data_IF_690097832729
#
_entry.id   IF_690097832729
#
_cell.length_a   1.000
_cell.length_b   1.000
_cell.length_c   1.000
_cell.angle_alpha   90.00
_cell.angle_beta   90.00
_cell.angle_gamma   90.00
#
_symmetry.space_group_name_H-M   'P 1'
#
loop_
_entity.id
_entity.type
_entity.pdbx_description
1 polymer ?
#
# COMPACT_ATOMS: atom_id res chain seq x y z
N UNK A 1 13.36 -10.90 -3.93
CA UNK A 1 12.88 -10.93 -2.70
C UNK A 1 12.58 -9.43 -1.99
N UNK A 2 11.12 -9.50 -0.75
CA UNK A 2 11.81 -8.29 -0.46
C UNK A 2 13.01 -8.42 0.51
N UNK A 3 13.07 -7.08 0.98
CA UNK A 3 14.70 -7.12 1.18
C UNK A 3 14.66 -5.77 2.89
N UNK A 4 14.53 -6.29 3.98
CA UNK A 4 14.67 -5.35 4.81
C UNK A 4 16.13 -4.41 4.73
N UNK A 5 15.42 -3.01 5.54
CA UNK A 5 16.80 -1.89 5.29
C UNK A 5 17.60 -2.64 6.34
N UNK A 6 19.78 -2.13 6.22
CA UNK A 6 20.46 -2.35 6.94
C UNK A 6 20.01 -1.98 8.45
N UNK A 7 20.50 -2.65 9.22
CA UNK A 7 20.38 -1.67 10.92
C UNK A 7 20.96 -0.57 10.83
N UNK A 8 20.82 -0.07 11.94
CA UNK A 8 21.35 1.46 12.04
C UNK A 8 21.89 1.63 13.61
N UNK A 9 22.39 2.05 13.79
CA UNK A 9 23.48 2.58 14.95
C UNK A 9 22.90 3.93 15.73
N UNK A 10 22.31 4.28 16.49
CA UNK A 10 21.14 5.14 17.22
C UNK A 10 21.81 5.45 18.65
N UNK A 11 22.23 6.72 18.95
CA UNK A 11 22.66 6.75 20.21
C UNK A 11 23.37 5.59 21.14
N UNK A 12 23.66 5.03 20.77
CA UNK A 12 24.48 3.80 21.39
C UNK A 12 23.95 2.68 21.64
N UNK A 13 22.76 2.59 20.60
CA UNK A 13 22.00 0.89 20.56
C UNK A 13 21.58 0.98 19.10
N UNK A 14 21.91 -0.24 18.60
CA UNK A 14 21.65 -1.09 17.12
C UNK A 14 20.05 -0.91 16.99
N UNK A 15 19.34 0.08 16.23
CA UNK A 15 17.94 -0.02 15.63
C UNK A 15 18.01 -1.21 14.57
N UNK A 16 17.16 -2.28 14.97
CA UNK A 16 17.41 -3.53 13.84
C UNK A 16 16.22 -3.49 13.35
N UNK A 17 15.57 -3.86 11.44
CA UNK A 17 14.60 -3.94 10.97
C UNK A 17 13.85 -5.78 11.49
N UNK A 18 12.41 -5.32 11.51
CA UNK A 18 11.68 -6.75 11.99
C UNK A 18 11.16 -7.31 10.68
N UNK A 19 11.09 -8.75 10.93
CA UNK A 19 10.20 -9.73 10.52
C UNK A 19 8.81 -9.91 11.52
N UNK A 20 7.53 -8.76 10.87
CA UNK A 20 6.33 -9.35 11.54
C UNK A 20 5.78 -10.48 11.16
N UNK A 21 5.62 -11.82 11.89
CA UNK A 21 4.82 -13.16 11.57
C UNK A 21 3.13 -12.44 11.61
N UNK A 22 3.09 -12.18 12.82
CA UNK A 22 1.64 -11.65 12.94
C UNK A 22 1.07 -10.80 13.15
N UNK A 23 0.14 -9.72 13.11
CA UNK A 23 -0.44 -8.72 13.75
C UNK A 23 -1.87 -9.35 14.09
N UNK A 24 -2.25 -8.88 15.54
CA UNK A 24 -3.93 -9.64 16.33
C UNK A 24 -4.03 -8.32 16.84
N UNK A 25 -5.40 -7.72 16.36
CA UNK A 25 -5.98 -6.28 17.00
C UNK A 25 -7.21 -6.14 17.43
N UNK A 26 -7.42 -6.08 18.31
CA UNK A 26 -9.05 -5.52 18.70
C UNK A 26 -9.51 -4.38 18.51
N UNK A 27 -10.46 -3.36 17.94
CA UNK A 27 -10.62 -2.31 17.91
C UNK A 27 -12.11 -2.15 18.24
N UNK A 28 -12.29 -1.07 19.16
CA UNK A 28 -13.61 -0.87 20.16
C UNK A 28 -13.64 0.31 19.61
N UNK A 29 -15.31 0.77 19.03
CA UNK A 29 -15.50 1.89 19.12
C UNK A 29 -16.86 1.97 19.68
N UNK A 30 -17.02 3.14 20.97
CA UNK A 30 -18.05 3.27 21.73
C UNK A 30 -18.48 4.52 21.26
N UNK A 31 -19.78 4.48 20.50
CA UNK A 31 -20.04 6.11 19.94
C UNK A 31 -20.93 6.88 20.74
N UNK A 32 -21.12 5.86 22.49
CA UNK A 32 -22.04 7.17 23.05
C UNK A 32 -20.59 7.72 23.59
N UNK A 33 -19.61 7.31 23.91
CA UNK A 33 -18.52 8.45 24.40
C UNK A 33 -17.55 8.97 23.37
N UNK A 34 -17.60 8.77 21.96
CA UNK A 34 -16.81 9.20 20.69
C UNK A 34 -15.51 8.72 21.02
N UNK A 35 -14.95 7.20 21.49
CA UNK A 35 -14.01 7.18 22.44
C UNK A 35 -13.65 5.64 21.19
N UNK A 36 -12.51 5.23 20.58
CA UNK A 36 -12.53 4.05 19.92
C UNK A 36 -10.88 3.57 20.12
N UNK A 37 -10.51 2.35 21.01
CA UNK A 37 -9.94 1.68 21.97
C UNK A 37 -8.99 0.38 20.79
N UNK A 38 -8.02 0.40 21.00
CA UNK A 38 -7.06 -0.67 20.22
C UNK A 38 -6.38 -1.23 21.00
N UNK A 39 -6.51 -2.50 21.40
CA UNK A 39 -5.39 -3.83 21.91
C UNK A 39 -4.91 -4.00 20.37
N UNK A 40 -3.78 -4.24 20.46
CA UNK A 40 -3.03 -4.92 19.41
C UNK A 40 -1.53 -5.74 20.16
N UNK A 41 -1.37 -6.67 19.37
CA UNK A 41 -0.34 -7.74 19.58
C UNK A 41 0.48 -8.22 18.20
N UNK A 42 2.41 -7.69 18.65
CA UNK A 42 2.68 -8.03 17.43
C UNK A 42 3.44 -9.69 17.64
N UNK A 43 3.61 -10.43 16.81
CA UNK A 43 4.35 -11.60 16.70
C UNK A 43 5.92 -10.82 16.27
N UNK A 44 6.96 -10.71 16.40
CA UNK A 44 7.69 -10.38 15.57
C UNK A 44 9.43 -11.18 15.53
N UNK A 45 10.04 -11.36 14.43
CA UNK A 45 11.54 -11.75 14.37
C UNK A 45 12.34 -10.33 14.09
N UNK A 46 13.69 -10.26 14.96
CA UNK A 46 14.64 -9.40 14.13
C UNK A 46 15.15 -10.01 12.96
N UNK A 47 15.02 -8.57 11.63
CA UNK A 47 15.34 -8.80 10.59
C UNK A 47 17.21 -8.32 10.58
N UNK A 48 17.55 -9.17 11.17
CA UNK A 48 19.01 -8.72 11.64
C UNK A 48 19.87 -9.21 12.96
N UNK A 49 21.09 -8.98 13.16
CA UNK A 49 21.64 -9.15 14.21
C UNK A 49 20.84 -8.94 16.04
N UNK A 50 21.49 -9.08 16.85
CA UNK A 50 20.41 -8.81 18.13
C UNK A 50 20.46 -7.37 18.39
N UNK A 51 19.49 -6.80 18.69
CA UNK A 51 19.60 -5.32 19.28
C UNK A 51 18.35 -4.68 19.53
N UNK A 52 17.44 -3.44 18.94
CA UNK A 52 16.67 -2.87 19.17
C UNK A 52 15.57 -3.20 18.06
N UNK A 53 14.33 -3.70 18.51
CA UNK A 53 13.33 -3.91 17.00
C UNK A 53 12.87 -2.30 17.06
N UNK A 54 12.56 -2.12 15.43
CA UNK A 54 11.98 -1.21 14.61
C UNK A 54 10.57 -1.61 14.29
N UNK A 55 9.77 -0.52 14.21
CA UNK A 55 8.65 -0.36 14.04
C UNK A 55 8.04 0.96 14.05
N UNK A 56 6.73 1.02 13.50
CA UNK A 56 6.20 2.60 13.53
C UNK A 56 4.65 2.16 13.76
N UNK A 57 4.13 3.11 14.62
CA UNK A 57 2.87 3.08 14.94
C UNK A 57 2.20 4.69 14.93
N UNK A 58 1.43 5.73 14.22
CA UNK A 58 1.29 6.88 14.09
C UNK A 58 0.18 7.45 15.18
N UNK A 59 0.12 6.40 16.32
CA UNK A 59 -1.03 6.63 17.42
C UNK A 59 -0.19 6.55 18.85
N UNK A 60 -0.81 7.54 19.67
CA UNK A 60 -0.25 7.83 21.46
C UNK A 60 -0.54 6.82 21.52
N UNK A 61 0.85 6.31 22.29
CA UNK A 61 0.67 4.58 22.62
C UNK A 61 0.33 4.81 24.41
N UNK A 62 -0.61 3.80 24.79
CA UNK A 62 -1.17 4.48 26.27
C UNK A 62 -0.12 3.47 27.29
N UNK A 63 0.02 2.11 26.88
CA UNK A 63 1.04 1.11 27.33
C UNK A 63 1.33 0.16 26.39
N UNK A 64 2.08 -0.28 26.76
CA UNK A 64 3.03 -1.57 26.09
C UNK A 64 4.13 -2.52 27.06
N UNK A 65 4.07 -3.38 26.77
CA UNK A 65 4.90 -4.99 27.24
C UNK A 65 5.50 -5.77 25.75
N UNK A 66 7.12 -5.96 25.81
CA UNK A 66 7.63 -7.10 25.54
C UNK A 66 7.93 -8.13 26.02
N UNK A 67 7.64 -9.07 25.27
CA UNK A 67 7.71 -10.60 25.78
C UNK A 67 6.83 -10.84 27.71
N UNK A 68 6.19 -9.89 27.71
CA UNK A 68 4.98 -9.85 29.15
C UNK A 68 5.97 -8.94 30.24
N UNK A 69 6.74 -8.30 29.62
CA UNK A 69 7.58 -7.04 30.01
C UNK A 69 7.09 -5.91 30.06
N UNK A 70 6.45 -5.20 30.86
CA UNK A 70 5.89 -3.64 30.92
C UNK A 70 7.29 -2.72 30.20
N UNK A 71 6.72 -2.17 29.42
CA UNK A 71 7.67 -0.97 28.77
C UNK A 71 6.96 0.65 29.38
N UNK A 72 8.11 1.08 29.77
CA UNK A 72 8.31 2.64 30.19
C UNK A 72 7.48 3.17 29.44
N UNK A 73 6.81 4.59 28.79
CA UNK A 73 6.74 5.58 28.07
C UNK A 73 7.23 6.04 27.05
N UNK A 74 8.58 5.93 27.33
CA UNK A 74 9.98 6.71 26.63
C UNK A 74 10.46 5.46 25.75
N UNK A 75 10.21 4.27 26.48
CA UNK A 75 10.96 2.79 25.58
C UNK A 75 10.33 3.12 24.00
N UNK A 76 9.66 3.35 23.55
CA UNK A 76 8.99 3.42 22.26
C UNK A 76 9.25 4.77 21.41
N UNK A 77 10.36 6.09 21.92
CA UNK A 77 10.11 6.96 21.02
C UNK A 77 10.85 6.77 19.90
N UNK A 78 10.14 7.85 18.91
CA UNK A 78 10.44 8.03 17.80
C UNK A 78 11.70 8.54 17.58
N UNK A 79 12.85 7.35 16.21
CA UNK A 79 14.27 8.49 16.23
C UNK A 79 13.77 7.79 14.55
N UNK A 80 14.65 8.83 13.93
CA UNK A 80 15.12 9.38 12.69
C UNK A 80 16.35 8.17 12.16
N UNK A 81 15.82 7.30 11.54
CA UNK A 81 16.74 6.28 10.77
C UNK A 81 17.94 7.16 9.70
N UNK A 82 17.73 8.11 9.45
CA UNK A 82 19.04 8.76 8.45
C UNK A 82 18.28 9.48 7.21
N UNK A 83 16.73 9.55 7.01
CA UNK A 83 16.06 10.28 5.90
C UNK A 83 14.99 11.71 6.64
N UNK A 84 15.25 11.27 7.96
CA UNK A 84 14.37 12.61 8.32
C UNK A 84 12.73 11.84 8.57
N UNK A 85 11.98 12.84 8.31
CA UNK A 85 10.20 12.52 8.82
C UNK A 85 10.05 11.13 7.59
N UNK A 86 10.75 10.81 6.74
CA UNK A 86 10.55 9.83 5.32
C UNK A 86 10.65 8.76 6.08
N UNK A 87 11.81 8.76 6.91
CA UNK A 87 12.66 7.28 7.54
C UNK A 87 12.28 7.15 9.38
N UNK A 88 11.30 8.26 9.94
CA UNK A 88 11.27 8.37 10.99
C UNK A 88 10.15 6.99 11.53
N UNK A 89 10.88 6.05 12.69
CA UNK A 89 10.48 5.01 13.34
C UNK A 89 10.48 4.74 14.72
N UNK A 90 9.32 4.16 15.41
CA UNK A 90 9.94 3.70 16.72
C UNK A 90 10.94 2.88 16.75
N UNK A 91 11.47 3.23 17.83
CA UNK A 91 12.43 2.10 18.79
C UNK A 91 12.10 1.33 19.71
N UNK A 92 11.99 0.30 20.12
CA UNK A 92 12.10 -0.62 21.56
C UNK A 92 12.90 -0.21 22.06
N UNK A 93 13.62 0.11 23.14
CA UNK A 93 14.91 0.62 24.14
C UNK A 93 14.81 -0.92 24.51
N UNK A 94 15.00 -2.03 24.50
CA UNK A 94 15.31 -3.16 24.38
C UNK A 94 15.96 -4.15 23.71
N UNK A 95 17.07 -4.78 24.20
CA UNK A 95 17.65 -5.22 23.11
C UNK A 95 16.91 -6.69 23.18
N UNK A 96 16.46 -6.93 21.93
CA UNK A 96 16.38 -8.44 21.80
C UNK A 96 17.75 -9.17 20.80
N UNK A 97 17.45 -10.74 21.32
CA UNK A 97 18.06 -11.60 20.14
C UNK A 97 17.63 -12.03 19.29
N UNK A 98 18.64 -12.47 18.32
CA UNK A 98 18.11 -12.97 16.91
C UNK A 98 17.55 -13.99 16.99
N UNK A 99 16.97 -14.99 16.42
CA UNK A 99 15.86 -16.27 16.53
C UNK A 99 14.70 -16.57 16.73
N UNK A 100 14.75 -16.16 18.23
CA UNK A 100 13.29 -16.21 18.75
C UNK A 100 12.07 -15.65 18.33
N UNK A 101 10.93 -16.07 18.26
CA UNK A 101 9.61 -14.68 17.93
C UNK A 101 9.15 -13.78 19.56
N UNK A 102 9.59 -12.77 19.35
CA UNK A 102 9.34 -11.58 20.50
C UNK A 102 7.85 -11.42 19.95
N UNK A 103 6.61 -11.34 21.55
CA UNK A 103 5.82 -10.46 21.61
C UNK A 103 5.92 -9.46 22.36
N UNK A 104 5.40 -7.95 20.99
CA UNK A 104 4.86 -6.74 21.82
C UNK A 104 3.78 -6.37 21.49
N UNK A 105 3.02 -6.21 22.44
CA UNK A 105 1.94 -5.72 23.35
C UNK A 105 1.87 -4.19 23.50
N UNK A 106 0.50 -4.18 22.60
CA UNK A 106 0.16 -2.46 22.44
C UNK A 106 -1.29 -2.04 23.13
N UNK A 107 -1.41 -0.75 23.71
CA UNK A 107 -2.97 -0.45 24.17
C UNK A 107 -2.84 1.19 23.63
N UNK A 108 -3.63 1.43 22.82
CA UNK A 108 -3.49 2.90 22.66
C UNK A 108 -5.24 3.48 21.96
N UNK A 109 -5.54 4.45 21.93
CA UNK A 109 -6.30 5.24 21.53
C UNK A 109 -6.61 5.76 20.19
N UNK A 110 -7.40 5.41 19.07
CA UNK A 110 -7.41 5.96 17.50
C UNK A 110 -7.50 7.49 18.18
N UNK A 111 -6.84 8.28 17.55
CA UNK A 111 -6.91 10.09 17.27
C UNK A 111 -6.45 10.31 15.65
N UNK A 112 -6.15 11.36 15.68
CA UNK A 112 -5.54 12.03 14.70
C UNK A 112 -4.00 11.27 14.35
N UNK A 113 -3.59 10.60 13.63
CA UNK A 113 -2.21 10.11 13.40
C UNK A 113 -1.21 10.78 13.71
N UNK A 114 0.06 10.78 14.27
CA UNK A 114 1.07 11.72 13.63
C UNK A 114 1.82 12.58 12.42
N UNK A 115 2.05 13.30 12.31
CA UNK A 115 2.25 13.85 11.01
C UNK A 115 1.60 13.79 9.62
N UNK A 116 -0.33 13.16 9.86
CA UNK A 116 -0.83 13.15 8.98
C UNK A 116 -1.42 14.14 8.68
N UNK A 117 -2.19 15.22 9.75
CA UNK A 117 -2.94 16.04 9.63
C UNK A 117 -4.54 15.43 8.98
N UNK A 118 -4.72 14.20 8.85
CA UNK A 118 -5.86 13.48 8.77
C UNK A 118 -6.79 12.94 9.99
N UNK A 119 -8.26 13.57 9.58
CA UNK A 119 -8.95 12.85 10.56
C UNK A 119 -9.06 11.56 10.94
N UNK A 120 -9.01 11.05 11.91
CA UNK A 120 -8.64 10.07 12.82
C UNK A 120 -10.03 8.87 12.53
N UNK A 121 -10.72 9.41 13.18
CA UNK A 121 -12.30 8.60 12.91
C UNK A 121 -13.50 9.78 12.95
N UNK A 122 -14.28 9.33 12.28
CA UNK A 122 -16.06 10.32 12.05
C UNK A 122 -16.50 10.05 13.24
N UNK A 123 -17.15 10.98 13.87
CA UNK A 123 -18.29 10.74 14.76
C UNK A 123 -19.21 11.60 14.10
N UNK A 124 -20.84 10.52 13.80
CA UNK A 124 -21.72 11.04 13.88
C UNK A 124 -22.94 11.11 14.79
N UNK A 125 -24.48 11.53 15.04
CA UNK A 125 -25.23 11.64 15.75
C UNK A 125 -25.23 9.93 15.39
N UNK A 126 -25.33 8.60 16.68
CA UNK A 126 -25.70 7.74 16.58
C UNK A 126 -24.31 6.53 15.44
N UNK A 127 -23.60 6.91 15.17
CA UNK A 127 -22.98 6.51 13.96
C UNK A 127 -21.13 6.67 14.35
N UNK A 128 -20.78 5.89 13.46
CA UNK A 128 -19.06 6.12 13.05
C UNK A 128 -18.47 6.07 12.11
N UNK A 129 -17.89 6.72 11.46
CA UNK A 129 -17.28 6.24 10.27
C UNK A 129 -15.48 6.09 10.47
N UNK A 130 -14.96 5.04 9.69
CA UNK A 130 -13.29 4.65 9.95
C UNK A 130 -12.68 4.16 8.61
N UNK A 131 -12.29 4.72 7.61
CA UNK A 131 -11.17 4.24 6.98
C UNK A 131 -9.82 4.35 7.01
N UNK A 132 -8.82 3.43 6.40
CA UNK A 132 -7.76 3.52 6.42
C UNK A 132 -6.83 4.76 6.12
N UNK A 133 -7.45 5.38 5.07
CA UNK A 133 -6.95 6.59 3.90
C UNK A 133 -5.57 6.57 4.13
N UNK A 134 -4.94 5.47 3.66
CA UNK A 134 -3.71 4.93 3.21
C UNK A 134 -2.97 6.33 2.23
N UNK A 135 -2.17 5.96 1.90
CA UNK A 135 -0.99 7.34 0.75
C UNK A 135 0.72 6.96 0.31
N UNK A 136 0.97 6.29 -0.69
CA UNK A 136 2.03 6.14 -0.48
C UNK A 136 2.98 7.61 -0.73
N UNK A 137 2.40 8.60 -0.90
CA UNK A 137 2.75 9.40 -1.59
C UNK A 137 3.23 10.80 -0.35
N UNK A 138 3.30 10.37 1.46
CA UNK A 138 3.25 11.04 2.22
C UNK A 138 3.94 9.59 2.99
N UNK A 139 5.15 10.52 4.40
CA UNK A 139 5.25 9.26 5.33
C UNK A 139 4.80 9.09 6.15
N UNK A 140 4.54 7.32 6.82
CA UNK A 140 3.80 7.52 7.57
C UNK A 140 2.18 7.50 7.46
N UNK A 141 2.01 6.98 6.18
CA UNK A 141 0.79 7.07 6.04
C UNK A 141 0.41 5.53 5.27
N UNK A 142 0.63 4.54 5.74
CA UNK A 142 0.23 3.16 5.53
C UNK A 142 -0.10 2.32 6.72
N UNK A 143 -0.44 1.55 6.70
CA UNK A 143 -1.05 0.80 8.24
C UNK A 143 -0.34 1.30 9.33
N UNK A 144 0.30 1.86 9.59
CA UNK A 144 1.11 2.40 11.07
C UNK A 144 0.59 3.80 11.17
N UNK A 145 -0.80 4.46 10.48
CA UNK A 145 -1.25 5.27 10.95
C UNK A 145 -2.27 4.47 11.84
N UNK A 146 -2.77 2.88 11.76
CA UNK A 146 -3.76 2.78 12.50
C UNK A 146 -3.43 1.66 13.53
N UNK A 147 -2.48 0.58 13.01
CA UNK A 147 -1.70 -0.51 13.66
C UNK A 147 -0.45 -0.73 13.48
N UNK A 148 0.50 -1.20 14.49
CA UNK A 148 1.99 -1.37 14.25
C UNK A 148 1.99 -1.81 13.27
N UNK A 149 3.10 -1.82 12.55
CA UNK A 149 3.60 -1.95 11.54
C UNK A 149 4.85 -1.71 11.05
N UNK A 150 5.83 -2.51 9.84
CA UNK A 150 6.84 -1.93 9.67
C UNK A 150 6.70 -1.78 8.19
N UNK A 151 7.97 -1.33 7.51
CA UNK A 151 8.27 -1.18 5.75
C UNK A 151 7.68 -1.86 5.14
N UNK A 152 7.14 -1.68 3.89
CA UNK A 152 6.47 -2.44 2.36
C UNK A 152 7.27 -3.46 2.46
N UNK A 153 8.27 -3.98 2.63
CA UNK A 153 9.11 -4.95 2.58
C UNK A 153 8.49 -6.67 2.91
N UNK A 154 7.63 -6.15 4.09
CA UNK A 154 7.26 -7.41 4.83
C UNK A 154 5.92 -7.98 4.58
N UNK A 155 5.74 -9.07 4.64
CA UNK A 155 4.54 -9.81 4.62
C UNK A 155 4.20 -10.27 5.33
N UNK A 156 2.78 -9.70 6.09
CA UNK A 156 2.36 -10.26 7.68
C UNK A 156 1.18 -10.84 7.61
N UNK A 157 0.75 -11.86 8.78
CA UNK A 157 -0.66 -12.05 8.79
C UNK A 157 -1.34 -11.11 9.53
N UNK A 158 -2.40 -10.44 9.24
CA UNK A 158 -3.64 -9.37 10.13
C UNK A 158 -4.65 -10.15 10.36
N UNK A 159 -5.36 -10.26 11.38
CA UNK A 159 -6.32 -10.81 12.00
C UNK A 159 -6.93 -9.51 12.92
N UNK A 160 -8.19 -8.80 12.17
CA UNK A 160 -8.83 -7.94 13.38
C UNK A 160 -10.23 -8.51 13.82
N UNK A 161 -10.12 -7.77 14.81
CA UNK A 161 -11.39 -8.30 15.78
C UNK A 161 -12.27 -6.69 15.87
N UNK A 162 -13.38 -6.23 14.98
CA UNK A 162 -13.68 -4.59 15.11
C UNK A 162 -15.13 -4.95 15.72
N UNK A 163 -15.49 -3.87 16.56
CA UNK A 163 -16.81 -3.75 17.72
C UNK A 163 -17.30 -2.47 17.40
N UNK A 164 -18.48 -2.01 17.36
CA UNK A 164 -19.47 -1.09 17.46
C UNK A 164 -20.34 -1.37 18.95
N UNK A 165 -19.94 0.10 19.62
CA UNK A 165 -21.01 -0.30 21.15
C UNK A 165 -21.84 1.28 20.86
N UNK A 166 -23.17 1.42 21.39
CA UNK A 166 -23.59 2.79 21.71
C UNK A 166 -24.36 3.43 20.02
N UNK A 167 -23.93 2.50 19.22
CA UNK A 167 -25.06 3.16 18.26
C UNK A 167 -26.41 3.08 17.97
N UNK A 168 -26.74 3.75 17.60
CA UNK A 168 -28.47 4.22 16.91
C UNK A 168 -28.79 3.16 16.09
N UNK A 169 -27.73 3.09 14.99
CA UNK A 169 -27.97 2.49 13.58
C UNK A 169 -26.97 1.35 13.20
N UNK A 170 -27.19 0.37 12.16
CA UNK A 170 -25.96 -0.71 11.96
C UNK A 170 -25.23 -0.29 10.90
N UNK A 171 -23.90 -0.32 11.07
CA UNK A 171 -22.51 -0.13 10.27
C UNK A 171 -22.31 -1.14 9.30
N UNK A 172 -21.87 -1.71 8.53
CA UNK A 172 -20.83 -1.88 7.07
C UNK A 172 -19.62 -1.97 7.13
N UNK A 173 -18.82 -2.71 7.32
CA UNK A 173 -17.64 -3.12 6.94
C UNK A 173 -17.00 -3.43 5.82
N UNK A 174 -16.49 -2.89 5.02
CA UNK A 174 -16.02 -2.94 3.86
C UNK A 174 -14.64 -3.39 3.96
N UNK A 175 -13.98 -4.50 3.33
CA UNK A 175 -12.68 -4.85 3.98
C UNK A 175 -12.24 -6.53 2.62
N UNK A 176 -11.35 -6.06 2.05
CA UNK A 176 -10.93 -6.91 0.62
C UNK A 176 -9.72 -8.03 1.42
N UNK A 177 -10.14 -8.70 2.66
CA UNK A 177 -9.91 -9.95 3.44
C UNK A 177 -11.22 -10.42 3.51
N UNK A 178 -11.09 -11.75 4.29
CA UNK A 178 -12.03 -12.60 4.77
C UNK A 178 -12.73 -12.02 5.67
N UNK A 179 -13.93 -12.07 6.03
CA UNK A 179 -15.17 -11.11 6.72
C UNK A 179 -15.87 -11.76 7.30
N UNK A 180 -15.93 -11.85 8.62
CA UNK A 180 -17.14 -12.69 9.30
C UNK A 180 -17.74 -11.76 10.40
N UNK A 181 -19.52 -12.01 10.51
CA UNK A 181 -19.67 -10.32 10.99
C UNK A 181 -20.52 -11.51 11.99
N UNK A 182 -20.08 -11.20 13.07
CA UNK A 182 -20.54 -11.86 14.59
C UNK A 182 -21.64 -11.37 15.23
N UNK A 183 -21.77 -9.92 15.30
CA UNK A 183 -23.34 -9.36 15.21
C UNK A 183 -23.27 -8.19 14.49
N UNK A 184 -24.77 -8.44 13.64
CA UNK A 184 -25.36 -8.30 12.36
C UNK A 184 -25.03 -6.42 12.59
N UNK A 185 -24.24 -5.75 12.04
CA UNK A 185 -23.86 -4.31 11.64
C UNK A 185 -22.97 -3.78 12.87
N UNK A 186 -22.90 -4.52 13.98
CA UNK A 186 -22.00 -4.15 15.21
C UNK A 186 -20.54 -4.89 15.38
N UNK A 187 -20.39 -5.83 15.24
CA UNK A 187 -19.29 -6.69 15.16
C UNK A 187 -18.72 -8.05 14.51
N UNK A 188 -17.33 -7.51 14.18
CA UNK A 188 -16.71 -8.57 13.09
C UNK A 188 -15.41 -8.95 13.14
N UNK A 189 -15.11 -10.12 12.98
CA UNK A 189 -13.26 -10.93 12.38
C UNK A 189 -13.26 -10.41 11.35
N UNK A 190 -11.91 -9.81 10.75
CA UNK A 190 -11.48 -9.98 9.92
C UNK A 190 -9.94 -10.93 9.46
N UNK A 191 -9.78 -10.78 8.54
CA UNK A 191 -8.22 -11.77 8.39
C UNK A 191 -8.14 -11.93 6.67
N UNK A 192 -7.11 -11.16 6.83
CA UNK A 192 -6.19 -10.79 5.77
C UNK A 192 -4.84 -12.21 5.51
N UNK A 193 -5.01 -12.36 3.78
CA UNK A 193 -4.31 -13.54 3.83
C UNK A 193 -2.68 -12.82 4.05
N UNK A 194 -1.59 -14.07 4.66
CA UNK A 194 -0.45 -13.63 4.97
C UNK A 194 0.88 -12.81 4.02
N UNK A 195 -0.06 -12.94 2.51
CA UNK A 195 1.08 -12.32 1.52
C UNK A 195 1.02 -10.51 1.25
N UNK A 196 -0.16 -10.30 2.56
CA UNK A 196 -0.13 -9.15 2.45
C UNK A 196 0.29 -8.35 3.56
N UNK A 197 1.38 -6.96 2.91
CA UNK A 197 1.95 -6.08 3.10
C UNK A 197 1.43 -4.57 4.01
N UNK A 198 2.07 -3.86 4.97
CA UNK A 198 1.32 -2.74 5.30
C UNK A 198 0.53 -1.67 4.14
N UNK A 199 0.52 -2.29 2.82
CA UNK A 199 -0.41 -1.73 1.88
C UNK A 199 -1.38 -2.14 1.35
N UNK A 200 -1.07 -3.36 1.67
CA UNK A 200 -2.30 -4.06 1.40
C UNK A 200 -3.91 -4.13 1.72
N UNK A 201 -4.23 -4.17 3.15
CA UNK A 201 -5.06 -4.09 3.58
C UNK A 201 -6.41 -2.51 3.27
N UNK A 202 -7.53 -3.12 2.95
CA UNK A 202 -8.52 -2.16 2.40
C UNK A 202 -9.47 -2.20 3.78
N UNK A 203 -9.89 -1.25 4.57
CA UNK A 203 -10.85 -1.31 5.77
C UNK A 203 -11.39 0.30 5.30
N UNK A 204 -13.05 -0.09 5.45
CA UNK A 204 -13.70 1.14 5.21
C UNK A 204 -15.14 0.63 6.47
N UNK A 205 -15.09 1.06 7.20
CA UNK A 205 -16.30 1.12 8.32
C UNK A 205 -17.41 2.59 8.41
N UNK A 206 -18.78 2.52 8.02
CA UNK A 206 -19.75 3.60 7.86
C UNK A 206 -21.05 2.89 7.87
N UNK A 207 -22.39 3.95 8.89
CA UNK A 207 -23.22 3.44 8.85
C UNK A 207 -23.57 3.00 7.39
N UNK A 208 -24.88 1.58 7.65
CA UNK A 208 -25.24 1.37 6.35
C UNK A 208 -26.04 2.20 5.83
N UNK A 209 -26.52 3.25 6.42
CA UNK A 209 -27.65 3.37 5.70
C UNK A 209 -27.12 4.80 4.26
N UNK A 210 -25.47 4.79 5.03
CA UNK A 210 -24.69 6.24 4.24
C UNK A 210 -23.42 5.66 3.18
N UNK A 211 -23.68 4.27 2.47
CA UNK A 211 -23.71 3.37 2.05
C UNK A 211 -24.25 2.36 1.10
N UNK A 212 -23.89 2.85 -0.81
CA UNK A 212 -24.78 1.62 -1.66
C UNK A 212 -24.06 0.94 -1.69
N UNK A 213 -24.22 -0.83 -1.84
CA UNK A 213 -23.37 -1.45 -2.60
C UNK A 213 -24.01 -2.83 -3.47
N UNK A 214 -23.19 -2.67 -4.61
CA UNK A 214 -23.92 -3.12 -5.24
C UNK A 214 -22.80 -4.98 -5.27
N UNK A 215 -23.30 -5.64 -5.94
CA UNK A 215 -22.05 -7.04 -6.08
C UNK A 215 -23.10 -7.80 -6.93
N UNK A 216 -21.70 -8.22 -7.78
CA UNK A 216 -22.31 -9.00 -9.32
C UNK A 216 -20.46 -10.18 -9.47
N UNK A 217 -21.06 -11.24 -10.28
CA UNK A 217 -20.20 -11.71 -11.10
C UNK A 217 -19.98 -11.36 -12.24
N UNK A 218 -18.30 -11.01 -12.62
CA UNK A 218 -17.82 -10.47 -13.83
C UNK A 218 -16.86 -11.95 -14.23
N UNK A 219 -16.55 -11.76 -15.29
CA UNK A 219 -14.66 -12.54 -15.45
C UNK A 219 -13.91 -11.85 -15.91
N UNK A 220 -13.09 -12.24 -15.11
CA UNK A 220 -11.53 -11.54 -15.66
C UNK A 220 -10.64 -12.64 -16.01
N UNK A 221 -9.60 -12.65 -17.52
CA UNK A 221 -8.88 -13.32 -17.69
C UNK A 221 -9.66 -15.38 -18.02
N UNK A 222 -10.89 -15.19 -18.37
CA UNK A 222 -11.22 -16.54 -18.19
C UNK A 222 -12.01 -16.67 -17.22
N UNK A 223 -11.83 -16.18 -15.89
CA UNK A 223 -12.07 -16.88 -15.01
C UNK A 223 -13.45 -15.86 -14.20
N UNK A 224 -14.58 -16.37 -13.27
CA UNK A 224 -15.25 -16.22 -12.21
C UNK A 224 -14.67 -14.65 -11.82
N UNK A 225 -15.18 -13.39 -11.21
CA UNK A 225 -14.47 -12.92 -10.53
C UNK A 225 -15.59 -12.38 -9.69
N UNK A 226 -15.51 -12.35 -8.42
CA UNK A 226 -16.36 -11.37 -7.63
C UNK A 226 -16.22 -10.02 -7.34
N UNK A 227 -17.27 -9.00 -8.13
CA UNK A 227 -16.85 -7.58 -7.95
C UNK A 227 -17.88 -7.17 -7.24
N UNK A 228 -17.39 -6.61 -6.15
CA UNK A 228 -18.39 -5.22 -5.22
C UNK A 228 -18.13 -3.89 -5.04
N UNK A 229 -18.86 -3.15 -6.04
CA UNK A 229 -18.79 -1.36 -5.61
C UNK A 229 -18.90 -1.23 -4.53
N UNK A 230 -18.67 -0.28 -3.58
CA UNK A 230 -19.16 0.61 -2.89
C UNK A 230 -19.79 1.65 -3.22
N UNK A 231 -20.56 3.18 -3.18
CA UNK A 231 -20.54 4.63 -3.32
C UNK A 231 -21.04 4.89 -2.14
N UNK A 232 -20.50 6.09 -1.55
CA UNK A 232 -20.69 6.60 -0.08
C UNK A 232 -22.34 7.45 -1.00
N UNK A 233 -23.35 7.14 -0.01
CA UNK A 233 -24.60 7.92 -0.52
C UNK A 233 -24.17 9.34 -0.57
N UNK A 234 -24.78 10.00 -0.90
CA UNK A 234 -24.91 11.29 -2.03
C UNK A 234 -23.38 11.70 -2.12
N UNK A 235 -22.49 10.67 -3.16
CA UNK A 235 -21.88 11.38 -4.00
C UNK A 235 -21.54 11.63 -4.92
N UNK A 236 -23.01 11.11 -5.76
CA UNK A 236 -23.77 11.55 -6.67
C UNK A 236 -23.13 10.33 -7.92
N UNK A 237 -22.33 9.34 -7.27
CA UNK A 237 -21.44 8.27 -8.26
C UNK A 237 -22.94 7.20 -9.06
N UNK A 238 -23.10 7.32 -9.64
CA UNK A 238 -23.94 6.14 -10.59
C UNK A 238 -22.99 5.33 -10.80
N UNK A 239 -23.26 4.40 -9.33
CA UNK A 239 -22.91 2.72 -9.37
C UNK A 239 -23.06 2.03 -10.27
N UNK A 240 -23.97 1.53 -11.51
CA UNK A 240 -24.34 0.82 -12.48
C UNK A 240 -22.86 1.07 -13.59
N UNK A 241 -23.31 2.56 -13.80
CA UNK A 241 -21.76 3.14 -14.75
C UNK A 241 -20.52 2.13 -13.90
N UNK A 242 -19.87 2.61 -12.74
CA UNK A 242 -18.44 2.26 -12.07
C UNK A 242 -18.41 0.63 -12.29
N UNK A 243 -19.83 0.01 -11.69
CA UNK A 243 -19.58 -1.41 -12.17
C UNK A 243 -19.11 -2.13 -13.38
N UNK A 244 -20.21 -1.43 -14.30
CA UNK A 244 -19.78 -1.52 -15.39
C UNK A 244 -18.43 -1.56 -16.05
N UNK A 245 -17.92 -0.14 -15.92
CA UNK A 245 -16.44 0.43 -15.91
C UNK A 245 -15.51 -0.48 -15.49
N UNK A 246 -15.44 -0.81 -14.00
CA UNK A 246 -14.72 -1.87 -13.48
C UNK A 246 -14.74 -3.09 -13.97
N UNK A 247 -15.49 -3.81 -14.04
CA UNK A 247 -15.82 -5.20 -15.12
C UNK A 247 -15.40 -4.75 -16.00
N UNK A 248 -15.07 -4.23 -17.08
CA UNK A 248 -14.68 -4.33 -18.21
C UNK A 248 -13.05 -3.73 -18.38
N UNK A 249 -12.78 -2.67 -17.18
CA UNK A 249 -11.22 -2.59 -16.62
C UNK A 249 -10.43 -4.08 -16.58
N UNK A 250 -11.41 -4.38 -15.63
CA UNK A 250 -10.61 -5.59 -15.15
C UNK A 250 -10.33 -6.77 -16.32
N UNK A 251 -10.99 -7.12 -16.70
CA UNK A 251 -11.59 -8.30 -18.21
C UNK A 251 -10.54 -7.34 -19.31
N UNK A 252 -10.33 -6.06 -19.78
CA UNK A 252 -9.04 -5.22 -20.37
C UNK A 252 -7.40 -5.82 -19.99
N UNK A 253 -7.67 -5.39 -18.47
CA UNK A 253 -5.66 -6.07 -18.27
C UNK A 253 -5.70 -7.00 -18.10
N UNK A 254 -6.45 -7.98 -17.93
CA UNK A 254 -6.64 -9.51 -17.33
C UNK A 254 -5.75 -10.10 -18.86
N UNK A 255 -6.59 -9.34 -20.03
CA UNK A 255 -6.65 -10.03 -21.66
C UNK A 255 -4.89 -9.87 -22.01
N UNK A 256 -4.82 -8.76 -21.44
CA UNK A 256 -2.86 -8.11 -21.94
C UNK A 256 -2.26 -8.50 -20.73
N UNK A 257 -2.41 -8.34 -19.78
CA UNK A 257 -1.09 -8.56 -18.20
C UNK A 257 -1.13 -9.99 -18.12
N UNK A 258 -2.09 -10.96 -18.24
CA UNK A 258 -2.35 -12.12 -17.43
C UNK A 258 -3.46 -11.85 -16.26
N UNK A 259 -3.97 -13.12 -15.85
CA UNK A 259 -4.98 -13.32 -14.88
C UNK A 259 -4.37 -12.14 -13.54
N UNK A 260 -5.44 -12.04 -12.80
CA UNK A 260 -5.74 -11.02 -11.81
C UNK A 260 -5.25 -11.59 -10.87
N UNK A 261 -4.82 -11.49 -9.57
CA UNK A 261 -4.77 -12.10 -8.46
C UNK A 261 -5.56 -12.35 -7.56
N UNK A 262 -6.51 -13.26 -6.88
CA UNK A 262 -7.40 -12.93 -6.53
C UNK A 262 -8.70 -14.07 -6.83
N UNK A 263 -10.05 -13.48 -6.38
CA UNK A 263 -10.88 -13.88 -6.84
C UNK A 263 -12.21 -13.01 -6.83
N UNK A 264 -11.56 -11.97 -6.06
CA UNK A 264 -12.85 -11.14 -5.46
C UNK A 264 -12.13 -9.78 -5.76
N UNK A 265 -12.85 -8.59 -6.40
CA UNK A 265 -12.45 -7.23 -6.34
C UNK A 265 -13.16 -6.26 -5.63
N UNK A 266 -12.43 -5.08 -5.04
CA UNK A 266 -14.10 -4.48 -4.31
C UNK A 266 -13.13 -2.59 -4.81
N UNK A 267 -14.03 -2.04 -5.18
CA UNK A 267 -14.07 -0.51 -5.01
C UNK A 267 -14.93 0.13 -4.65
N UNK A 268 -14.49 0.76 -3.74
CA UNK A 268 -15.10 1.81 -2.77
C UNK A 268 -15.13 3.00 -3.18
N UNK A 269 -16.00 4.10 -4.06
CA UNK A 269 -16.20 4.96 -4.32
C UNK A 269 -16.40 6.31 -3.42
N UNK A 270 -15.64 7.20 -3.50
CA UNK A 270 -15.61 8.74 -2.88
C UNK A 270 -16.03 9.49 -3.80
N UNK A 271 -17.25 10.84 -3.36
CA UNK A 271 -17.48 11.98 -3.96
C UNK A 271 -16.27 12.88 -4.22
N UNK A 272 -14.96 12.66 -3.81
CA UNK A 272 -14.07 13.41 -4.35
C UNK A 272 -13.14 13.12 -4.79
N UNK A 273 -11.90 13.44 -5.67
CA UNK A 273 -10.61 12.89 -5.77
C UNK A 273 -9.57 12.42 -4.84
N UNK A 274 -10.09 11.25 -5.26
CA UNK A 274 -9.34 10.44 -4.45
C UNK A 274 -8.88 9.19 -4.90
N UNK A 275 -7.33 8.53 -4.64
CA UNK A 275 -7.67 6.86 -4.92
C UNK A 275 -6.18 6.40 -4.23
N UNK A 276 -6.23 5.37 -3.71
CA UNK A 276 -5.65 4.60 -3.42
C UNK A 276 -5.73 2.95 -3.61
N UNK A 277 -5.00 1.96 -4.16
CA UNK A 277 -5.09 0.92 -4.40
C UNK A 277 -4.27 -0.26 -3.23
N UNK A 278 -5.18 -1.26 -3.62
CA UNK A 278 -5.04 -2.53 -2.14
C UNK A 278 -5.00 -3.85 -2.95
N UNK A 279 -4.93 -4.42 -2.55
CA UNK A 279 -4.75 -6.29 -2.93
C UNK A 279 -6.52 -6.28 -3.05
N UNK A 280 -6.58 -6.40 -4.70
CA UNK A 280 -7.72 -6.83 -5.24
C UNK A 280 -8.59 -6.18 -4.49
N UNK A 281 -8.49 -4.80 -4.51
CA UNK A 281 -9.31 -3.46 -3.91
C UNK A 281 -9.00 -2.07 -4.34
N UNK A 282 -9.84 -0.91 -4.44
CA UNK A 282 -9.28 0.18 -4.64
C UNK A 282 -10.52 0.83 -3.57
N UNK A 283 -9.95 2.27 -3.16
CA UNK A 283 -10.77 3.35 -2.27
C UNK A 283 -10.50 4.16 -4.03
N UNK A 284 -11.57 4.91 -4.21
CA UNK A 284 -11.20 6.25 -6.02
C UNK A 284 -12.49 6.85 -5.64
N UNK A 285 -12.52 7.32 -6.70
CA UNK A 285 -13.17 8.14 -7.31
C UNK A 285 -13.34 7.98 -8.82
N UNK A 286 -14.60 7.74 -9.88
CA UNK A 286 -15.00 7.44 -10.98
C UNK A 286 -14.15 7.92 -12.20
N UNK A 287 -13.34 9.18 -11.79
CA UNK A 287 -12.11 9.76 -12.68
C UNK A 287 -11.15 8.90 -13.09
N UNK A 288 -10.54 8.18 -11.62
CA UNK A 288 -9.44 7.50 -11.44
C UNK A 288 -9.63 6.11 -11.54
N UNK A 289 -11.12 5.42 -10.78
CA UNK A 289 -11.13 4.36 -11.70
C UNK A 289 -9.80 3.18 -12.41
N UNK A 290 -9.96 3.51 -13.62
CA UNK A 290 -8.89 3.07 -14.31
C UNK A 290 -7.35 2.89 -14.33
N UNK A 291 -7.38 3.84 -13.54
CA UNK A 291 -5.90 3.87 -12.75
C UNK A 291 -6.00 2.97 -11.45
N UNK A 292 -6.49 2.74 -10.41
CA UNK A 292 -6.67 2.06 -9.85
C UNK A 292 -6.92 0.85 -9.80
N UNK A 293 -7.75 0.24 -10.71
CA UNK A 293 -7.69 -1.03 -10.99
C UNK A 293 -6.24 -1.41 -11.66
N UNK A 294 -5.72 -0.80 -12.29
CA UNK A 294 -4.51 -0.99 -13.19
C UNK A 294 -4.09 -1.64 -11.88
N UNK A 295 -3.28 -1.09 -10.22
CA UNK A 295 -2.71 -1.03 -9.76
C UNK A 295 -2.91 -2.52 -9.13
N UNK A 296 -3.61 -3.50 -10.02
CA UNK A 296 -4.16 -4.90 -9.31
C UNK A 296 -2.97 -5.99 -10.21
N UNK A 297 -2.20 -5.26 -11.24
CA UNK A 297 -1.12 -5.72 -11.93
C UNK A 297 -0.08 -5.12 -10.99
N UNK A 298 0.19 -4.02 -11.33
CA UNK A 298 1.83 -3.42 -10.77
C UNK A 298 1.54 -2.71 -9.60
N UNK A 299 2.11 -2.54 -8.90
CA UNK A 299 2.13 -2.15 -7.11
C UNK A 299 1.18 -3.04 -6.46
N UNK A 300 0.40 -3.92 -6.58
CA UNK A 300 -0.16 -5.09 -5.93
C UNK A 300 -0.03 -6.38 -6.70
N UNK A 301 -0.09 -6.62 -7.45
CA UNK A 301 0.15 -7.78 -8.00
C UNK A 301 1.59 -7.77 -8.44
N UNK A 302 2.09 -7.57 -8.85
CA UNK A 302 3.81 -7.19 -8.26
C UNK A 302 4.05 -5.99 -7.85
N UNK A 303 4.58 -6.19 -6.32
CA UNK A 303 4.23 -5.73 -5.32
C UNK A 303 6.12 -4.65 -5.70
N UNK A 304 6.45 -3.43 -4.78
CA UNK A 304 7.73 -3.24 -4.59
C UNK A 304 8.53 -3.95 -3.85
N UNK A 305 10.08 -4.92 -4.00
CA UNK A 305 10.54 -5.22 -3.39
C UNK A 305 11.32 -4.72 -1.64
N UNK A 306 11.42 -3.10 -1.63
CA UNK A 306 11.23 -1.95 -0.94
C UNK A 306 10.65 -0.80 -1.25
N UNK A 307 10.52 0.01 -0.14
CA UNK A 307 9.84 1.16 -0.57
C UNK A 307 10.72 2.14 -1.83
N UNK A 308 11.68 2.05 -2.00
CA UNK A 308 12.22 2.56 -2.80
C UNK A 308 12.17 2.17 -4.00
N UNK A 309 11.12 1.45 -4.51
CA UNK A 309 11.32 0.50 -6.14
C UNK A 309 9.52 1.25 -5.83
N UNK A 310 8.89 1.70 -5.07
CA UNK A 310 7.22 2.06 -5.11
C UNK A 310 7.07 2.90 -6.35
N UNK A 311 7.99 3.69 -6.95
CA UNK A 311 8.00 4.49 -8.12
C UNK A 311 7.28 3.69 -9.14
N UNK A 312 7.67 2.75 -9.15
CA UNK A 312 7.37 1.76 -10.49
C UNK A 312 5.93 1.32 -10.62
N UNK A 313 5.34 1.28 -9.75
CA UNK A 313 3.73 1.41 -9.37
C UNK A 313 2.90 2.24 -10.00
N UNK A 314 2.91 3.75 -9.84
CA UNK A 314 2.91 5.01 -10.73
C UNK A 314 3.63 5.35 -12.10
N UNK A 315 4.73 4.72 -12.23
CA UNK A 315 4.88 4.80 -13.51
C UNK A 315 4.41 3.79 -14.46
N UNK A 316 3.78 2.74 -14.06
CA UNK A 316 3.79 1.96 -14.69
C UNK A 316 2.39 2.19 -15.29
N UNK A 317 1.28 2.41 -13.86
CA UNK A 317 -0.39 2.65 -13.89
C UNK A 317 -0.28 3.94 -15.02
N UNK A 318 0.32 5.39 -14.38
CA UNK A 318 -0.05 6.07 -15.19
C UNK A 318 0.31 5.94 -16.84
N UNK A 319 1.10 5.11 -17.07
CA UNK A 319 2.15 5.03 -18.41
C UNK A 319 0.67 4.19 -19.01
N UNK A 320 0.28 3.24 -18.29
CA UNK A 320 -0.66 2.22 -18.93
C UNK A 320 -1.80 2.81 -19.33
N UNK A 321 -2.12 3.42 -18.20
CA UNK A 321 -4.01 3.97 -18.51
C UNK A 321 -4.25 5.39 -19.27
N UNK A 322 -2.49 6.27 -19.03
CA UNK A 322 -2.88 6.55 -20.57
C UNK A 322 -2.43 6.76 -21.74
N UNK A 323 -2.16 5.28 -22.24
CA UNK A 323 -1.99 4.91 -23.41
C UNK A 323 -3.43 4.11 -23.95
N UNK A 324 -4.49 4.29 -23.14
CA UNK A 324 -5.66 3.19 -23.41
C UNK A 324 -6.85 4.61 -23.23
N UNK A 325 -6.35 6.00 -22.80
CA UNK A 325 -7.11 7.11 -22.86
C UNK A 325 -6.72 8.02 -24.47
N UNK A 326 -5.83 7.55 -25.11
CA UNK A 326 -5.47 7.88 -26.48
C UNK A 326 -4.22 9.41 -26.12
N UNK A 327 -3.90 8.92 -25.10
CA UNK A 327 -2.59 10.02 -24.33
C UNK A 327 -1.63 9.68 -24.87
N UNK A 328 -1.21 8.23 -25.08
CA UNK A 328 -0.28 7.68 -25.65
C UNK A 328 0.87 8.74 -26.79
N UNK A 329 0.15 9.36 -27.49
CA UNK A 329 0.95 10.30 -28.48
C UNK A 329 1.56 11.35 -27.65
N UNK A 330 0.69 11.69 -26.48
CA UNK A 330 1.72 12.70 -25.71
C UNK A 330 2.63 12.24 -24.96
N UNK A 331 2.91 11.17 -24.42
CA UNK A 331 3.85 10.40 -23.54
C UNK A 331 4.59 10.09 -24.66
N UNK A 332 4.79 9.65 -25.93
CA UNK A 332 5.63 9.02 -27.24
C UNK A 332 6.22 10.46 -27.40
N UNK A 333 5.44 11.59 -27.44
CA UNK A 333 6.66 13.04 -27.90
C UNK A 333 6.68 13.89 -26.60
N UNK A 334 6.88 13.28 -25.52
CA UNK A 334 6.99 13.50 -24.22
C UNK A 334 8.15 12.38 -23.60
N UNK A 335 8.85 11.12 -24.58
CA UNK A 335 9.28 10.26 -24.17
C UNK A 335 10.81 11.11 -23.68
N UNK A 336 11.32 10.66 -22.38
CA UNK A 336 12.88 11.12 -21.85
C UNK A 336 14.04 10.69 -23.14
N UNK A 337 14.48 11.70 -23.56
CA UNK A 337 16.10 11.40 -24.14
C UNK A 337 16.85 11.38 -23.04
N UNK A 338 18.23 11.20 -23.63
CA UNK A 338 19.64 11.30 -22.56
C UNK A 338 20.51 12.33 -22.62
N UNK A 339 19.81 13.34 -23.16
CA UNK A 339 20.18 14.96 -23.02
C UNK A 339 19.37 15.90 -22.08
N UNK A 340 18.21 15.00 -21.17
CA UNK A 340 17.30 15.92 -20.13
C UNK A 340 18.12 15.78 -18.80
N UNK A 341 17.20 16.84 -18.12
CA UNK A 341 17.76 17.11 -16.74
C UNK A 341 17.44 15.56 -16.43
N UNK A 342 18.45 14.90 -15.11
CA UNK A 342 18.35 13.55 -14.39
C UNK A 342 17.31 14.04 -13.26
N UNK A 343 16.66 12.61 -13.31
CA UNK A 343 15.40 12.70 -11.75
C UNK A 343 15.85 11.66 -10.89
N UNK A 344 15.22 11.59 -9.71
CA UNK A 344 15.59 10.98 -8.55
C UNK A 344 13.60 10.62 -8.27
N UNK A 345 13.16 9.14 -8.66
CA UNK A 345 12.83 8.34 -8.76
C UNK A 345 12.56 7.56 -7.72
N UNK A 346 13.75 6.56 -7.05
CA UNK A 346 13.92 5.81 -6.19
C UNK A 346 14.59 6.47 -5.07
N UNK A 347 14.13 6.77 -3.94
CA UNK A 347 14.61 7.66 -2.54
C UNK A 347 16.40 6.33 -2.18
N UNK A 348 17.30 7.16 -2.07
CA UNK A 348 18.58 6.51 -2.02
C UNK A 348 18.54 6.05 -0.44
N UNK A 349 18.14 6.17 0.26
CA UNK A 349 17.84 5.90 1.70
C UNK A 349 17.48 4.49 1.79
N UNK A 350 17.86 3.64 2.20
CA UNK A 350 17.11 2.68 2.33
C UNK A 350 15.45 2.59 3.69
N UNK A 351 15.89 3.11 4.30
CA UNK A 351 14.80 3.70 5.03
C UNK A 351 13.28 4.44 4.56
N UNK A 352 13.84 5.50 3.79
CA UNK A 352 12.36 6.15 3.25
C UNK A 352 11.33 5.47 2.41
N UNK A 353 10.48 6.02 2.88
CA UNK A 353 9.31 5.02 2.45
C UNK A 353 8.33 5.60 1.69
N UNK A 354 8.20 7.52 1.37
CA UNK A 354 7.58 7.68 0.24
C UNK A 354 7.59 7.56 -1.39
N UNK A 355 7.39 7.25 -1.85
CA UNK A 355 6.72 7.13 -3.23
C UNK A 355 6.93 8.53 -3.89
N UNK A 356 7.99 9.06 -4.72
CA UNK A 356 8.47 10.45 -5.21
C UNK A 356 7.11 10.63 -5.95
N UNK A 357 6.82 11.86 -6.46
CA UNK A 357 5.31 12.42 -6.82
C UNK A 357 5.65 12.51 -8.28
N UNK A 358 7.27 12.82 -8.49
CA UNK A 358 7.90 12.51 -10.10
C UNK A 358 7.57 11.22 -11.19
N UNK A 359 7.09 10.07 -9.88
CA UNK A 359 6.61 8.95 -10.27
C UNK A 359 5.99 8.78 -11.50
N UNK A 360 4.90 9.70 -11.13
CA UNK A 360 3.59 9.50 -12.13
C UNK A 360 4.03 10.52 -13.77
N UNK A 361 4.67 11.39 -13.91
CA UNK A 361 5.11 12.42 -15.18
C UNK A 361 6.61 11.18 -15.15
N UNK A 362 7.90 11.88 -15.05
CA UNK A 362 8.83 11.45 -15.14
C UNK A 362 8.98 10.03 -15.23
N UNK A 363 8.43 9.15 -14.49
CA UNK A 363 8.44 7.78 -14.73
C UNK A 363 7.32 7.22 -15.78
N UNK A 364 6.87 7.40 -16.32
CA UNK A 364 6.00 7.49 -17.11
C UNK A 364 6.32 7.61 -18.61
N UNK A 365 7.42 9.01 -18.37
CA UNK A 365 7.79 9.27 -19.77
C UNK A 365 9.22 8.44 -20.17
N UNK A 366 9.78 8.09 -18.92
CA UNK A 366 11.27 6.93 -18.98
C UNK A 366 10.40 6.10 -19.68
N UNK A 367 9.62 5.17 -18.90
CA UNK A 367 8.73 4.16 -20.15
C UNK A 367 8.45 4.56 -21.25
N UNK A 368 7.96 6.02 -21.47
CA UNK A 368 7.81 5.41 -22.96
C UNK A 368 9.24 5.90 -23.83
N UNK A 369 9.97 6.28 -23.31
CA UNK A 369 11.16 6.12 -23.86
C UNK A 369 11.82 4.83 -24.33
N UNK A 370 11.81 4.16 -22.94
CA UNK A 370 11.77 2.26 -23.31
C UNK A 370 11.06 1.67 -24.40
N UNK A 371 9.90 2.20 -24.66
CA UNK A 371 9.08 1.62 -25.46
C UNK A 371 9.49 2.23 -26.39
N UNK A 372 9.63 3.10 -27.04
CA UNK A 372 10.66 3.92 -28.37
C UNK A 372 11.57 2.56 -28.62
N UNK A 373 12.63 2.70 -27.45
CA UNK A 373 14.00 2.16 -28.57
C UNK A 373 13.06 0.08 -28.22
N UNK A 374 11.86 -0.15 -27.78
CA UNK A 374 11.30 -1.29 -27.77
C UNK A 374 10.77 -1.72 -29.12
N UNK A 375 11.08 -1.02 -30.00
CA UNK A 375 9.94 -0.89 -31.20
C UNK A 375 8.33 -0.29 -31.06
N UNK A 376 7.91 0.19 -30.06
CA UNK A 376 7.03 0.83 -29.67
C UNK A 376 6.11 0.36 -28.40
N UNK A 377 4.47 1.12 -28.05
CA UNK A 377 4.21 0.92 -26.80
C UNK A 377 3.48 -0.84 -26.95
N UNK A 378 2.96 -1.16 -27.53
CA UNK A 378 3.05 -2.60 -27.84
C UNK A 378 4.10 -3.89 -27.35
N UNK A 379 5.31 -3.18 -27.73
CA UNK A 379 6.36 -4.48 -27.53
C UNK A 379 6.58 -3.73 -25.68
N UNK A 380 6.64 -2.80 -25.61
CA UNK A 380 6.77 -2.20 -24.05
C UNK A 380 5.58 -3.21 -22.94
N UNK A 381 4.03 -3.46 -23.79
CA UNK A 381 3.21 -3.90 -23.40
C UNK A 381 3.30 -5.60 -22.85
N UNK A 382 3.84 -5.84 -24.51
CA UNK A 382 4.45 -7.53 -24.54
C UNK A 382 5.29 -7.79 -23.27
N UNK A 383 6.39 -6.83 -22.93
CA UNK A 383 7.46 -6.80 -21.98
C UNK A 383 6.92 -6.70 -20.51
N UNK A 384 6.24 -5.99 -20.64
CA UNK A 384 5.49 -6.10 -18.75
C UNK A 384 4.89 -7.21 -18.86
N UNK A 385 3.77 -7.63 -19.52
CA UNK A 385 2.81 -9.43 -19.27
C UNK A 385 4.01 -10.13 -19.03
N UNK A 386 5.25 -10.25 -19.75
CA UNK A 386 5.93 -11.30 -19.40
C UNK A 386 6.72 -10.76 -17.92
N UNK A 387 6.96 -9.86 -17.97
CA UNK A 387 7.36 -9.57 -16.32
C UNK A 387 6.23 -9.89 -15.45
N UNK A 388 5.06 -9.01 -15.83
CA UNK A 388 4.11 -10.19 -14.28
C UNK A 388 3.98 -11.43 -14.71
N UNK A 389 4.20 -12.12 -16.18
CA UNK A 389 4.05 -13.60 -15.92
C UNK A 389 5.44 -14.33 -14.62
N UNK A 390 6.39 -13.93 -14.90
CA UNK A 390 7.27 -13.88 -13.55
C UNK A 390 7.18 -13.54 -11.96
N UNK A 391 6.94 -12.13 -12.30
CA UNK A 391 6.98 -11.80 -10.96
C UNK A 391 5.27 -11.84 -9.93
N UNK A 392 4.24 -11.86 -10.93
CA UNK A 392 3.15 -11.94 -10.48
C UNK A 392 2.62 -12.93 -9.24
N UNK A 393 2.30 -11.80 -8.11
CA UNK A 393 1.99 -12.55 -6.50
C UNK A 393 3.54 -12.53 -6.03
N UNK A 394 4.19 -11.94 -6.36
CA UNK A 394 5.19 -11.47 -5.64
C UNK A 394 5.68 -10.25 -5.41
N UNK A 395 7.14 -10.01 -5.38
CA UNK A 395 7.43 -8.54 -5.07
C UNK A 395 8.83 -8.75 -6.16
N UNK A 396 9.01 -7.34 -6.59
CA UNK A 396 10.71 -7.39 -7.80
C UNK A 396 11.27 -5.64 -7.71
N UNK A 397 12.26 -5.71 -7.73
CA UNK A 397 13.03 -4.69 -7.59
C UNK A 397 13.35 -3.35 -8.68
N UNK A 398 13.50 -2.47 -8.65
CA UNK A 398 13.97 -1.56 -9.19
C UNK A 398 15.10 -2.55 -10.45
N UNK A 399 16.06 -2.97 -9.97
CA UNK A 399 16.92 -3.78 -10.55
C UNK A 399 16.57 -4.82 -11.56
N UNK A 400 15.41 -5.75 -10.94
CA UNK A 400 14.86 -6.78 -11.52
C UNK A 400 13.86 -5.89 -12.51
N UNK A 401 13.73 -5.03 -12.92
CA UNK A 401 12.67 -4.27 -13.80
C UNK A 401 13.93 -3.69 -15.28
N UNK A 402 14.84 -3.22 -14.52
CA UNK A 402 15.83 -3.03 -15.96
C UNK A 402 16.36 -3.76 -15.78
N UNK A 403 16.93 -5.09 -15.80
CA UNK A 403 17.46 -6.35 -16.36
C UNK A 403 16.39 -6.94 -17.44
N UNK A 404 15.23 -6.87 -17.16
CA UNK A 404 14.30 -7.70 -17.53
C UNK A 404 14.17 -6.61 -18.81
N UNK A 405 13.77 -5.51 -18.89
CA UNK A 405 13.29 -4.44 -19.53
C UNK A 405 14.86 -4.31 -21.07
N UNK A 406 16.07 -4.55 -20.13
CA UNK A 406 17.17 -4.66 -20.96
C UNK A 406 17.54 -6.06 -22.11
N UNK A 407 17.24 -6.79 -21.07
CA UNK A 407 16.77 -7.87 -22.10
C UNK A 407 15.98 -8.09 -23.28
N UNK A 408 14.81 -8.06 -22.69
CA UNK A 408 13.60 -7.22 -23.75
C UNK A 408 14.19 -6.56 -24.95
N UNK A 409 14.82 -5.43 -24.94
CA UNK A 409 14.98 -4.70 -25.81
C UNK A 409 16.42 -4.92 -27.01
N UNK A 410 17.00 -5.82 -26.17
CA UNK A 410 18.28 -6.55 -26.63
C UNK A 410 19.45 -5.12 -26.25
N UNK A 411 19.16 -4.46 -25.28
CA UNK A 411 20.27 -3.19 -24.83
C UNK A 411 20.52 -3.04 -23.27
N UNK A 412 21.50 -2.31 -22.99
CA UNK A 412 21.91 -1.76 -22.15
C UNK A 412 20.66 -0.67 -21.55
N UNK A 413 20.64 -0.54 -20.41
CA UNK A 413 19.60 0.11 -20.36
C UNK A 413 19.74 1.07 -18.69
N UNK A 414 21.18 0.63 -17.75
CA UNK A 414 21.67 1.04 -16.85
C UNK A 414 21.71 2.76 -17.32
N UNK A 415 22.54 2.97 -17.99
CA UNK A 415 22.57 4.68 -18.36
C UNK A 415 21.25 5.42 -17.82
N UNK A 416 20.38 4.68 -18.36
CA UNK A 416 19.28 5.17 -18.19
C UNK A 416 18.41 5.72 -16.79
N UNK A 417 18.57 4.61 -16.38
CA UNK A 417 18.02 4.33 -14.92
C UNK A 417 19.09 4.93 -13.92
N UNK A 418 20.43 5.23 -14.38
CA UNK A 418 21.52 5.77 -13.53
C UNK A 418 21.16 7.24 -13.52
N UNK A 419 20.52 7.76 -14.60
CA UNK A 419 20.53 9.19 -14.55
C UNK A 419 18.84 9.33 -14.16
N UNK A 420 18.30 8.85 -14.41
CA UNK A 420 16.60 8.96 -14.49
C UNK A 420 15.68 8.34 -13.31
N UNK A 421 16.54 7.39 -12.46
CA UNK A 421 15.93 6.81 -11.42
C UNK A 421 16.60 6.94 -10.36
N UNK A 422 18.26 7.62 -10.46
CA UNK A 422 18.66 7.44 -9.07
C UNK A 422 19.36 8.82 -9.41
N UNK A 423 19.27 9.63 -10.21
CA UNK A 423 20.18 10.99 -10.55
C UNK A 423 21.38 11.10 -10.93
N UNK A 424 22.20 9.79 -11.07
CA UNK A 424 23.27 9.86 -11.35
C UNK A 424 23.75 10.33 -12.89
N UNK A 425 24.72 11.13 -12.79
CA UNK A 425 25.05 12.32 -14.35
C UNK A 425 26.16 11.13 -14.50
N UNK A 426 25.97 10.65 -16.03
CA UNK A 426 26.94 9.59 -16.44
C UNK A 426 28.14 10.10 -16.89
N UNK A 427 28.31 11.48 -16.65
CA UNK A 427 30.06 12.19 -16.69
C UNK A 427 30.96 11.83 -15.63
N UNK A 428 30.67 10.90 -14.86
CA UNK A 428 32.34 10.58 -14.18
C UNK A 428 32.54 9.48 -13.84
N UNK A 429 33.52 9.27 -15.11
CA UNK A 429 34.29 7.94 -15.57
C UNK A 429 35.46 8.65 -16.40
#
# INVERSE_FOLDING_TARGET
>A
MPSAPPPVALSGRLAVPIDIERLVASVHFDVASQVAEVSARLELRLDGPPGCPVFDLRQAIVAASLDGAPLPPDALAYCDMGAGEDARMRVVDVTCSDGPVHLLELSYRLGTPEATGASAVGWSPGGVSWDLLMSDLEPGRYLEMWFPANLCHDTLSIELDVEVTGADRPHLLLVNGALEERTKGAHWSVRYPRHYTSLSPLLVLVPADEVEVRREQTAAGGRPLGLTVAALAGSGTDIEAVMADTSAWLAYFSARYGRLQGDEFLAVLWGTARGMEYDGATTTCAPALEHEVFHSWFGRGVKPACASDGWIDEAMASWATASRQALTGRFQAEALGLDEEPSVLSPVHPWSRRTPREAYTAGSRLLSGVAHMAGGAAQLRSALAAWYGTYGGGAASTQDLVRHLGEWCGRDLSPWWDRYVYGVDGTAS
#
